data_IF_300473525120
#
_entry.id   IF_300473525120
#
_cell.length_a   1.000
_cell.length_b   1.000
_cell.length_c   1.000
_cell.angle_alpha   90.00
_cell.angle_beta   90.00
_cell.angle_gamma   90.00
#
_symmetry.space_group_name_H-M   'P 1'
#
loop_
_entity.id
_entity.type
_entity.pdbx_description
1 polymer ?
#
# COMPACT_ATOMS: atom_id res chain seq x y z
N UNK A 1 9.75 -22.13 8.52
CA UNK A 1 9.31 -21.17 8.10
C UNK A 1 9.03 -20.37 8.75
N UNK A 2 9.40 -18.95 9.71
CA UNK A 2 9.29 -18.13 11.21
C UNK A 2 8.57 -17.04 10.45
N UNK A 3 7.31 -16.99 10.88
CA UNK A 3 6.62 -15.52 10.58
C UNK A 3 6.78 -14.75 11.80
N UNK A 4 7.49 -13.26 11.14
CA UNK A 4 7.75 -12.69 12.09
C UNK A 4 7.30 -11.07 11.67
N UNK A 5 6.32 -10.25 12.94
CA UNK A 5 6.03 -8.99 12.79
C UNK A 5 6.80 -8.61 13.78
N UNK A 6 7.25 -7.05 13.72
CA UNK A 6 7.46 -5.94 14.27
C UNK A 6 6.09 -5.64 14.70
N UNK A 7 5.96 -5.05 16.18
CA UNK A 7 4.96 -4.01 16.20
C UNK A 7 4.91 -3.45 17.59
N UNK A 8 4.30 -2.99 17.78
CA UNK A 8 3.90 -1.74 18.96
C UNK A 8 2.82 -1.56 19.82
N UNK A 9 2.38 -3.13 19.41
CA UNK A 9 1.21 -3.38 20.20
C UNK A 9 1.74 -5.22 20.62
N UNK A 10 1.78 -5.45 21.71
CA UNK A 10 1.47 -6.65 22.28
C UNK A 10 0.21 -7.55 22.39
N UNK A 11 0.38 -8.01 20.75
CA UNK A 11 -0.72 -8.56 20.48
C UNK A 11 -0.40 -10.56 20.36
N UNK A 12 -1.30 -11.09 20.64
CA UNK A 12 -1.02 -12.55 20.25
C UNK A 12 -1.99 -12.81 18.42
N UNK A 13 -1.24 -13.12 17.64
CA UNK A 13 -1.42 -13.58 16.14
C UNK A 13 -0.60 -14.62 15.84
N UNK A 14 -0.91 -16.41 16.01
CA UNK A 14 -0.31 -17.10 15.42
C UNK A 14 -0.36 -17.02 14.01
N UNK A 15 0.21 -17.67 13.14
CA UNK A 15 1.30 -18.37 13.30
C UNK A 15 2.83 -17.03 13.70
N UNK A 16 2.49 -15.68 13.35
CA UNK A 16 3.23 -14.87 13.88
C UNK A 16 3.46 -14.36 15.20
N UNK A 17 5.28 -14.93 14.96
CA UNK A 17 5.53 -14.18 16.59
C UNK A 17 5.84 -12.86 16.40
N UNK A 18 5.30 -11.94 17.57
CA UNK A 18 5.29 -10.20 17.66
C UNK A 18 6.59 -10.39 18.50
N UNK A 19 7.55 -9.20 17.56
CA UNK A 19 8.38 -8.84 18.50
C UNK A 19 7.87 -7.32 18.64
N UNK A 20 7.97 -6.79 19.82
CA UNK A 20 7.54 -5.70 20.29
C UNK A 20 8.66 -4.45 20.29
N UNK A 21 8.46 -3.63 19.36
CA UNK A 21 9.32 -2.58 19.29
C UNK A 21 8.51 -1.08 19.92
N UNK A 22 9.27 -0.96 20.95
CA UNK A 22 8.87 0.93 21.15
C UNK A 22 9.16 1.91 19.97
N UNK A 23 7.76 2.69 19.82
CA UNK A 23 8.12 3.41 19.00
C UNK A 23 8.94 4.42 19.41
N UNK A 24 9.82 4.77 18.27
CA UNK A 24 11.24 6.04 18.94
C UNK A 24 10.88 7.35 18.09
N UNK A 25 10.44 7.40 16.93
CA UNK A 25 10.08 8.19 16.35
C UNK A 25 8.83 8.85 15.83
N UNK A 26 8.25 9.55 15.60
CA UNK A 26 6.68 10.21 15.40
C UNK A 26 6.13 9.69 13.98
N UNK A 27 7.55 9.42 12.91
CA UNK A 27 7.18 8.89 11.92
C UNK A 27 7.22 7.31 12.03
N UNK A 28 6.25 6.98 12.01
CA UNK A 28 6.13 5.22 12.23
C UNK A 28 5.96 4.77 10.93
N UNK A 29 5.77 5.00 9.57
CA UNK A 29 5.87 4.66 8.49
C UNK A 29 7.39 4.71 8.45
N UNK A 30 8.18 5.59 8.28
CA UNK A 30 9.41 5.21 8.03
C UNK A 30 10.16 4.52 9.33
N UNK A 31 10.04 4.54 10.61
CA UNK A 31 10.36 3.65 11.55
C UNK A 31 10.13 1.59 10.82
N UNK A 32 9.16 1.25 10.33
CA UNK A 32 8.47 0.32 9.67
C UNK A 32 9.13 0.25 8.73
N UNK A 33 9.40 0.94 7.69
CA UNK A 33 10.56 0.75 6.58
C UNK A 33 12.31 0.07 6.60
N UNK A 34 12.26 0.67 8.48
CA UNK A 34 13.22 -0.19 8.76
C UNK A 34 13.69 -1.32 8.76
N UNK A 35 12.80 -1.80 9.73
CA UNK A 35 12.80 -3.33 9.50
C UNK A 35 12.65 -4.19 8.36
N UNK A 36 11.55 -3.38 7.36
CA UNK A 36 11.80 -3.95 5.86
C UNK A 36 12.59 -4.05 5.36
N UNK A 37 14.23 -2.75 5.23
CA UNK A 37 14.95 -2.28 4.43
C UNK A 37 16.14 -3.36 5.09
N UNK A 38 16.31 -3.66 6.34
CA UNK A 38 17.66 -3.86 7.29
C UNK A 38 17.20 -5.50 7.90
N UNK A 39 16.83 -6.15 7.26
CA UNK A 39 16.58 -7.55 7.65
C UNK A 39 17.53 -8.16 8.14
N UNK A 40 18.58 -8.20 7.66
CA UNK A 40 19.92 -8.20 7.96
C UNK A 40 20.65 -8.25 9.37
N UNK A 41 20.12 -6.56 9.99
CA UNK A 41 19.76 -6.45 11.65
C UNK A 41 19.35 -7.23 12.35
N UNK A 42 17.96 -7.36 12.08
CA UNK A 42 16.83 -7.88 12.56
C UNK A 42 16.96 -9.42 12.74
N UNK A 43 17.30 -9.97 11.66
CA UNK A 43 16.82 -11.36 11.38
C UNK A 43 18.17 -12.09 10.97
N UNK A 44 18.98 -11.61 11.66
CA UNK A 44 20.75 -11.96 11.75
C UNK A 44 21.23 -13.63 11.50
N UNK A 45 20.05 -14.83 12.26
CA UNK A 45 20.16 -15.46 12.55
C UNK A 45 19.76 -16.48 11.00
N UNK A 46 18.78 -15.60 9.82
CA UNK A 46 17.73 -16.27 9.30
C UNK A 46 18.97 -16.13 7.54
N UNK A 47 18.82 -16.56 6.81
CA UNK A 47 19.74 -16.74 5.36
C UNK A 47 19.16 -16.39 4.20
N UNK A 48 17.84 -16.27 4.56
CA UNK A 48 16.74 -15.93 3.71
C UNK A 48 15.32 -15.19 4.73
N UNK A 49 15.69 -13.94 3.58
CA UNK A 49 14.07 -13.24 4.27
C UNK A 49 13.14 -12.93 3.36
N UNK A 50 11.99 -12.79 3.63
CA UNK A 50 10.44 -12.49 2.63
C UNK A 50 9.77 -11.34 3.53
N UNK A 51 9.73 -10.06 2.91
CA UNK A 51 8.63 -9.30 3.31
C UNK A 51 7.63 -9.10 2.24
N UNK A 52 6.33 -8.64 3.17
CA UNK A 52 5.63 -9.19 2.81
C UNK A 52 4.30 -8.03 3.40
N UNK A 53 3.42 -6.69 2.59
CA UNK A 53 2.97 -5.74 3.25
C UNK A 53 2.09 -6.42 3.85
N UNK A 54 1.14 -5.86 4.77
CA UNK A 54 -0.06 -5.97 5.21
C UNK A 54 -1.10 -5.52 4.73
N UNK A 55 -1.07 -5.41 3.35
CA UNK A 55 -1.87 -5.49 2.20
C UNK A 55 -1.97 -7.04 1.12
N UNK A 56 -1.43 -7.37 1.52
CA UNK A 56 -1.44 -9.15 1.08
C UNK A 56 -1.99 -9.99 1.89
N UNK A 57 -2.70 -11.18 1.30
CA UNK A 57 -3.29 -12.22 1.72
C UNK A 57 -1.92 -13.38 1.28
N UNK A 58 -1.52 -14.34 2.15
CA UNK A 58 -0.72 -15.12 1.69
C UNK A 58 -1.29 -16.28 1.67
N UNK A 59 -1.43 -16.65 0.47
CA UNK A 59 -2.69 -18.25 -0.23
C UNK A 59 -1.18 -19.85 -0.27
N UNK A 60 -0.46 -19.27 -0.26
CA UNK A 60 0.41 -20.67 0.24
C UNK A 60 1.82 -20.84 0.85
N UNK A 61 1.87 -21.69 0.96
CA UNK A 61 3.52 -21.73 1.97
C UNK A 61 4.65 -21.46 0.55
N UNK A 62 5.50 -19.96 1.14
CA UNK A 62 5.97 -19.49 -0.21
C UNK A 62 7.52 -19.62 0.26
N UNK A 63 8.00 -20.73 1.31
CA UNK A 63 9.21 -21.72 1.36
C UNK A 63 9.44 -21.96 0.81
N UNK A 64 8.64 -22.72 -0.15
CA UNK A 64 8.74 -23.71 -1.42
C UNK A 64 9.38 -22.78 -2.94
N UNK A 65 8.80 -21.68 -2.43
CA UNK A 65 9.24 -20.80 -3.81
C UNK A 65 10.27 -20.14 -3.65
N UNK A 66 11.11 -19.82 -2.35
CA UNK A 66 12.23 -18.86 -2.30
C UNK A 66 13.43 -19.47 -3.17
N UNK A 67 14.02 -20.00 -3.55
CA UNK A 67 15.09 -20.48 -3.98
C UNK A 67 14.70 -20.78 -5.89
N UNK A 68 13.40 -21.01 -6.16
CA UNK A 68 13.11 -20.69 -7.62
C UNK A 68 12.79 -19.71 -8.09
N UNK A 69 12.49 -18.65 -7.02
CA UNK A 69 12.53 -16.77 -7.75
C UNK A 69 13.33 -16.59 -7.53
N UNK A 70 14.51 -16.66 -6.32
CA UNK A 70 15.68 -15.77 -6.29
C UNK A 70 16.25 -16.59 -7.86
N UNK A 71 16.40 -17.82 -8.10
CA UNK A 71 16.93 -18.29 -9.65
C UNK A 71 18.63 -17.77 -9.18
N UNK A 72 19.19 -17.25 -10.36
CA UNK A 72 20.70 -16.84 -10.24
C UNK A 72 20.56 -15.63 -9.49
N UNK A 73 19.91 -14.89 -8.85
CA UNK A 73 20.28 -13.45 -8.34
C UNK A 73 20.09 -13.84 -6.66
N UNK A 74 20.18 -12.93 -5.81
CA UNK A 74 19.66 -12.48 -4.50
C UNK A 74 18.79 -11.93 -4.07
N UNK A 75 18.44 -11.19 -4.83
CA UNK A 75 16.98 -10.58 -4.80
C UNK A 75 15.83 -11.07 -5.73
N UNK A 76 14.84 -11.48 -5.19
CA UNK A 76 13.63 -11.34 -5.75
C UNK A 76 12.47 -10.17 -5.47
N UNK A 77 11.94 -10.07 -6.69
CA UNK A 77 10.75 -8.46 -6.74
C UNK A 77 9.43 -8.72 -7.70
N UNK A 78 8.53 -8.10 -7.35
CA UNK A 78 7.23 -7.66 -8.43
C UNK A 78 8.01 -6.24 -9.47
N UNK A 79 7.78 -6.84 -10.48
CA UNK A 79 7.82 -5.58 -11.18
C UNK A 79 6.39 -5.09 -11.15
N UNK A 80 6.60 -3.68 -10.89
CA UNK A 80 5.46 -2.72 -11.04
C UNK A 80 4.67 -2.88 -11.99
N UNK A 81 3.10 -3.14 -12.29
CA UNK A 81 1.66 -3.59 -12.86
C UNK A 81 1.60 -2.69 -13.74
N UNK A 82 1.75 -1.02 -13.76
CA UNK A 82 1.21 0.39 -14.28
C UNK A 82 2.61 1.02 -14.90
N UNK A 83 3.24 1.26 -13.60
CA UNK A 83 4.51 2.52 -13.87
C UNK A 83 5.59 1.89 -13.86
N UNK A 84 6.39 2.50 -14.65
CA UNK A 84 7.85 1.65 -15.35
C UNK A 84 9.06 2.70 -14.91
N UNK A 85 8.98 3.51 -14.01
CA UNK A 85 9.87 4.62 -13.35
C UNK A 85 10.12 5.14 -12.22
N UNK A 86 10.72 5.37 -11.77
CA UNK A 86 11.05 5.99 -10.80
C UNK A 86 10.04 7.38 -10.57
N UNK A 87 10.58 8.25 -11.44
CA UNK A 87 10.07 9.90 -11.61
C UNK A 87 8.65 10.33 -11.88
N UNK A 88 8.18 8.88 -12.37
CA UNK A 88 6.68 8.65 -12.21
C UNK A 88 5.83 8.39 -11.01
N UNK A 89 6.88 7.61 -10.21
CA UNK A 89 6.60 6.98 -8.97
C UNK A 89 6.17 8.46 -8.06
N UNK A 90 7.07 9.07 -8.50
CA UNK A 90 7.74 10.49 -7.66
C UNK A 90 6.28 11.19 -7.70
N UNK A 91 6.23 11.16 -9.30
CA UNK A 91 4.81 12.31 -9.73
C UNK A 91 3.52 11.79 -8.54
N UNK A 92 3.44 10.31 -8.97
CA UNK A 92 2.63 9.66 -8.23
C UNK A 92 2.18 9.98 -6.70
N UNK A 93 3.27 9.57 -6.00
CA UNK A 93 3.40 10.22 -4.47
C UNK A 93 3.26 11.32 -4.56
N UNK A 94 3.86 12.50 -4.98
CA UNK A 94 3.61 13.71 -5.07
C UNK A 94 2.05 14.15 -5.07
N UNK A 95 1.64 13.58 -6.28
CA UNK A 95 -0.02 14.06 -6.52
C UNK A 95 -0.73 13.40 -5.29
N UNK A 96 -0.62 12.14 -4.59
CA UNK A 96 -1.29 11.64 -3.68
C UNK A 96 -0.65 12.25 -2.76
N UNK A 97 0.16 13.54 -2.21
CA UNK A 97 0.13 13.87 -0.80
C UNK A 97 0.83 12.41 0.09
N UNK A 98 1.60 11.52 -0.50
CA UNK A 98 2.02 10.11 0.29
C UNK A 98 3.47 10.59 1.33
N UNK A 99 4.09 11.65 0.66
CA UNK A 99 5.33 12.26 1.68
C UNK A 99 5.45 14.06 1.55
N UNK A 100 6.47 13.98 1.84
CA UNK A 100 6.85 15.73 1.98
C UNK A 100 6.84 15.70 0.22
N UNK A 101 6.83 16.66 -0.39
CA UNK A 101 6.42 17.29 -1.94
C UNK A 101 8.79 17.74 -2.07
N UNK A 102 8.60 18.32 -1.40
CA UNK A 102 10.13 18.94 -1.41
C UNK A 102 11.26 17.77 -0.82
N UNK A 103 11.04 17.08 0.04
CA UNK A 103 12.56 15.96 -0.04
C UNK A 103 12.05 14.74 -1.09
N UNK A 104 10.61 14.75 -1.81
CA UNK A 104 10.71 13.86 -3.11
C UNK A 104 11.45 14.18 -4.11
N UNK A 105 10.83 15.97 -4.40
CA UNK A 105 12.26 16.65 -5.44
C UNK A 105 13.34 16.16 -5.34
N UNK A 106 13.94 16.86 -4.00
CA UNK A 106 15.48 16.64 -3.68
C UNK A 106 16.18 15.35 -4.01
N UNK A 107 14.98 14.61 -3.48
CA UNK A 107 15.40 13.21 -3.86
C UNK A 107 15.63 12.79 -5.64
N UNK A 108 14.51 12.70 -6.42
CA UNK A 108 14.92 12.81 -7.86
C UNK A 108 16.08 13.68 -8.86
N UNK A 109 15.61 14.82 -8.28
CA UNK A 109 16.88 15.92 -8.73
C UNK A 109 18.17 15.45 -8.37
N UNK A 110 18.68 14.56 -7.31
CA UNK A 110 19.98 14.20 -7.01
C UNK A 110 20.03 12.93 -7.99
N UNK A 111 18.71 11.59 -7.91
CA UNK A 111 19.31 11.05 -8.80
C UNK A 111 19.42 11.14 -10.46
N UNK A 112 18.51 12.40 -10.74
CA UNK A 112 18.85 12.84 -12.50
C UNK A 112 20.19 13.25 -12.59
N UNK A 113 20.61 13.58 -11.93
CA UNK A 113 22.19 14.75 -11.62
C UNK A 113 23.08 13.70 -11.55
N UNK A 114 23.23 12.67 -10.64
CA UNK A 114 23.69 11.40 -10.88
C UNK A 114 23.57 10.81 -12.23
N UNK A 115 22.61 11.26 -13.20
CA UNK A 115 22.87 10.09 -14.26
C UNK A 115 21.94 9.00 -14.15
N UNK A 116 20.74 8.69 -13.31
CA UNK A 116 19.80 7.92 -13.19
C UNK A 116 18.84 7.61 -14.29
N UNK A 117 18.89 6.80 -15.51
CA UNK A 117 17.36 7.01 -16.82
C UNK A 117 16.21 6.83 -16.25
N UNK A 118 16.07 8.04 -17.32
CA UNK A 118 14.01 7.65 -17.36
C UNK A 118 13.95 5.78 -18.05
N UNK A 119 12.90 5.47 -17.48
CA UNK A 119 12.14 4.37 -18.10
C UNK A 119 12.56 3.03 -17.54
N UNK A 120 13.70 3.39 -16.64
CA UNK A 120 14.98 1.89 -15.62
C UNK A 120 14.02 1.36 -15.18
N UNK A 121 12.86 0.63 -15.62
CA UNK A 121 11.91 -0.07 -14.57
C UNK A 121 11.49 0.58 -13.53
N UNK A 122 10.41 -0.77 -12.90
CA UNK A 122 9.72 -0.20 -11.11
C UNK A 122 9.84 -1.15 -10.63
N UNK A 123 10.31 -1.54 -9.58
CA UNK A 123 9.54 -2.58 -8.83
C UNK A 123 8.15 -2.31 -7.92
N UNK A 124 7.56 -2.93 -7.45
CA UNK A 124 6.38 -3.25 -6.27
C UNK A 124 7.18 -3.86 -5.37
N UNK A 125 7.70 -2.84 -4.06
CA UNK A 125 8.24 -3.48 -3.09
C UNK A 125 7.40 -3.88 -2.17
N UNK A 126 6.37 -4.40 -2.13
CA UNK A 126 5.36 -4.69 -1.11
C UNK A 126 5.35 -6.49 -0.86
N UNK A 127 6.38 -6.85 -1.93
CA UNK A 127 6.79 -7.99 -2.02
C UNK A 127 8.05 -8.52 -2.15
N UNK A 128 9.14 -8.99 -1.40
CA UNK A 128 10.50 -8.47 -1.74
C UNK A 128 10.52 -10.09 -1.28
N UNK A 129 11.70 -10.55 -1.51
CA UNK A 129 12.92 -12.02 -1.05
C UNK A 129 14.37 -11.59 -0.78
N UNK A 130 14.95 -11.90 -0.34
CA UNK A 130 16.40 -11.78 -0.31
C UNK A 130 17.45 -13.05 0.53
N UNK A 131 18.08 -13.02 -0.02
CA UNK A 131 19.53 -14.15 0.38
C UNK A 131 20.39 -13.30 1.08
N UNK A 132 20.58 -13.40 2.58
CA UNK A 132 21.67 -12.00 3.28
C UNK A 132 23.13 -12.36 2.90
N UNK A 133 23.36 -12.28 1.22
CA UNK A 133 24.39 -12.18 0.99
C UNK A 133 25.17 -11.07 1.68
N UNK A 134 26.53 -10.67 1.16
CA UNK A 134 27.38 -9.18 1.84
C UNK A 134 26.93 -7.80 0.81
N UNK A 135 26.47 -8.34 -0.73
CA UNK A 135 26.36 -7.48 -1.20
C UNK A 135 24.74 -6.94 -0.99
N UNK A 136 24.16 -8.34 -0.47
CA UNK A 136 22.26 -7.87 -0.21
C UNK A 136 22.54 -6.79 1.40
N UNK A 137 23.68 -7.05 1.94
CA UNK A 137 23.58 -6.06 3.10
C UNK A 137 23.96 -4.97 2.65
N UNK A 138 24.99 -4.29 1.88
CA UNK A 138 25.24 -3.46 1.19
C UNK A 138 24.38 -2.42 0.61
N UNK A 139 23.36 -3.13 -0.46
CA UNK A 139 22.42 -3.10 -0.82
C UNK A 139 21.58 -2.29 0.01
N UNK A 140 21.02 -2.89 1.10
CA UNK A 140 20.03 -2.99 1.51
C UNK A 140 20.61 -1.38 2.90
N UNK A 141 21.84 -1.30 3.14
CA UNK A 141 21.76 -0.47 3.86
C UNK A 141 22.41 1.08 2.89
N UNK A 142 22.50 0.51 1.91
CA UNK A 142 22.74 1.99 0.82
C UNK A 142 20.95 2.24 0.64
N UNK A 143 20.34 1.32 0.58
CA UNK A 143 19.01 1.83 0.35
C UNK A 143 17.80 2.57 1.20
N UNK A 144 18.65 2.00 2.68
CA UNK A 144 17.90 2.59 4.17
C UNK A 144 18.39 3.81 4.07
N UNK A 145 19.90 4.26 3.50
CA UNK A 145 20.17 5.41 3.86
C UNK A 145 19.60 6.73 3.09
N UNK A 146 19.05 6.53 1.63
CA UNK A 146 17.70 6.77 0.56
C UNK A 146 16.78 7.48 1.63
N UNK A 147 15.82 6.39 2.02
CA UNK A 147 14.89 6.43 2.43
C UNK A 147 14.75 7.19 3.97
N UNK A 148 16.19 7.40 4.91
CA UNK A 148 16.19 7.65 5.92
C UNK A 148 16.10 9.35 6.08
N UNK A 149 17.09 9.77 4.44
CA UNK A 149 17.75 11.15 4.29
C UNK A 149 16.59 12.01 3.31
N UNK A 150 15.83 11.19 2.73
CA UNK A 150 14.91 11.46 1.40
C UNK A 150 13.41 11.27 1.98
N UNK A 151 12.70 10.71 0.70
CA UNK A 151 11.07 10.24 0.92
C UNK A 151 11.08 8.90 1.79
N UNK A 152 10.22 9.02 2.37
CA UNK A 152 9.57 7.66 3.07
C UNK A 152 9.33 6.70 2.31
N UNK A 153 8.70 7.03 0.80
CA UNK A 153 8.43 5.82 -0.72
C UNK A 153 9.92 5.17 -0.98
N UNK A 154 9.85 4.18 -0.31
CA UNK A 154 11.05 3.20 -0.25
C UNK A 154 11.26 2.85 -1.83
N UNK A 155 9.76 2.91 -2.82
CA UNK A 155 9.77 2.64 -4.36
C UNK A 155 10.26 3.56 -5.23
N UNK A 156 10.73 4.76 -4.41
CA UNK A 156 11.41 5.39 -4.94
C UNK A 156 13.21 5.58 -5.22
N UNK A 157 13.13 4.65 -4.60
CA UNK A 157 15.05 4.50 -3.97
C UNK A 157 15.59 3.23 -4.85
N UNK A 158 14.90 2.02 -4.49
CA UNK A 158 14.97 0.77 -5.19
C UNK A 158 16.09 0.59 -6.05
N UNK A 159 14.98 1.02 -7.22
CA UNK A 159 15.68 0.63 -9.11
C UNK A 159 17.27 1.47 -8.88
N UNK A 160 16.90 3.15 -8.10
CA UNK A 160 18.35 3.54 -8.00
C UNK A 160 19.43 2.91 -7.11
N UNK A 161 19.07 2.23 -6.13
CA UNK A 161 20.29 1.68 -5.62
C UNK A 161 20.70 0.32 -6.12
N UNK A 162 19.87 -0.62 -6.98
CA UNK A 162 20.18 -1.42 -8.02
C UNK A 162 21.35 -1.00 -9.05
N UNK A 163 20.75 -0.43 -9.77
CA UNK A 163 21.62 0.67 -10.84
C UNK A 163 22.86 0.98 -10.12
N UNK A 164 22.83 1.86 -8.96
CA UNK A 164 24.38 1.82 -8.29
C UNK A 164 25.35 1.10 -7.80
N UNK A 165 24.83 0.19 -7.71
CA UNK A 165 25.36 -0.96 -7.25
C UNK A 165 25.26 -2.24 -8.49
N UNK A 166 25.00 -1.88 -9.82
CA UNK A 166 24.98 -2.84 -11.01
C UNK A 166 24.62 -4.35 -10.48
N UNK A 167 23.72 -4.48 -9.79
CA UNK A 167 23.06 -5.42 -9.23
C UNK A 167 21.65 -5.62 -10.26
N UNK A 168 21.58 -6.99 -10.23
CA UNK A 168 20.22 -7.72 -11.01
C UNK A 168 19.31 -8.02 -9.81
N UNK A 169 17.90 -7.86 -10.04
CA UNK A 169 16.89 -8.62 -9.38
C UNK A 169 16.39 -9.48 -10.07
N UNK A 170 15.90 -11.22 -9.46
CA UNK A 170 14.74 -11.86 -10.70
C UNK A 170 13.37 -11.25 -10.08
N UNK A 171 12.85 -11.59 -11.57
CA UNK A 171 11.14 -11.00 -11.25
C UNK A 171 10.69 -12.28 -11.01
N UNK A 172 9.36 -12.23 -10.53
CA UNK A 172 8.61 -13.08 -10.37
C UNK A 172 7.63 -12.94 -11.11
N UNK A 173 7.24 -13.83 -11.89
CA UNK A 173 5.86 -13.76 -12.81
C UNK A 173 4.31 -13.75 -12.13
N UNK A 174 3.79 -12.74 -12.65
CA UNK A 174 2.29 -12.34 -12.65
C UNK A 174 1.60 -13.62 -12.25
N UNK A 175 1.89 -14.85 -12.74
CA UNK A 175 0.73 -15.90 -12.51
C UNK A 175 1.49 -16.23 -11.44
N UNK A 176 2.78 -16.80 -10.51
CA UNK A 176 3.32 -17.18 -9.57
C UNK A 176 2.94 -16.57 -8.12
N UNK A 177 2.79 -15.02 -8.48
CA UNK A 177 2.09 -14.40 -7.80
C UNK A 177 0.44 -13.98 -7.57
N UNK A 178 -0.22 -14.29 -8.64
CA UNK A 178 -1.49 -14.14 -8.02
C UNK A 178 -1.96 -16.04 -7.39
N UNK A 179 -1.23 -16.75 -7.71
CA UNK A 179 -1.36 -18.45 -7.03
C UNK A 179 -1.05 -18.30 -5.53
N UNK A 180 -0.23 -17.47 -5.03
CA UNK A 180 0.47 -17.51 -3.93
C UNK A 180 0.58 -16.16 -3.04
N UNK A 181 -0.14 -15.17 -3.22
CA UNK A 181 -0.86 -13.91 -3.00
C UNK A 181 -2.02 -13.05 -3.25
N UNK A 182 -2.53 -12.61 -2.27
CA UNK A 182 -3.64 -11.68 -2.87
C UNK A 182 -3.94 -10.44 -2.40
N UNK A 183 -4.25 -9.45 -2.70
CA UNK A 183 -3.69 -8.18 -2.92
C UNK A 183 -5.31 -7.72 -2.02
N UNK A 184 -5.27 -7.79 -1.06
CA UNK A 184 -6.80 -7.41 -0.39
C UNK A 184 -6.49 -5.41 -0.09
N UNK A 185 -5.67 -4.83 -0.48
CA UNK A 185 -5.69 -3.26 -0.34
C UNK A 185 -5.71 -2.96 1.61
N UNK A 186 -5.31 -1.60 1.55
CA UNK A 186 -5.41 -1.50 2.97
C UNK A 186 -6.68 -0.99 3.56
N UNK A 187 -8.08 -1.11 2.68
CA UNK A 187 -8.97 -0.90 3.15
C UNK A 187 -10.29 -2.19 4.13
N UNK A 188 -9.64 -3.24 4.62
CA UNK A 188 -10.25 -4.19 5.41
C UNK A 188 -9.73 -4.15 7.12
N UNK A 189 -8.21 -3.44 7.21
CA UNK A 189 -7.62 -3.15 8.03
C UNK A 189 -8.11 -1.81 9.06
N UNK A 190 -8.54 -0.84 8.08
CA UNK A 190 -8.87 0.14 8.68
C UNK A 190 -10.52 0.00 8.99
N UNK A 191 -11.51 -0.55 8.57
CA UNK A 191 -12.39 -1.44 8.98
C UNK A 191 -12.61 -1.71 10.26
N UNK A 192 -11.60 -2.69 10.78
CA UNK A 192 -11.63 -3.06 12.31
C UNK A 192 -11.61 -1.70 13.24
N UNK A 193 -10.00 -0.91 12.61
CA UNK A 193 -10.59 0.30 13.83
C UNK A 193 -11.05 1.40 13.84
N UNK A 194 -12.34 1.31 13.24
CA UNK A 194 -12.94 2.21 13.36
C UNK A 194 -14.52 1.48 13.87
N UNK A 195 -14.49 -0.08 14.21
CA UNK A 195 -15.17 -0.78 14.62
C UNK A 195 -15.65 -0.97 16.25
N UNK A 196 -15.23 0.99 16.99
CA UNK A 196 -15.93 0.88 18.13
C UNK A 196 -17.17 1.97 18.00
N UNK A 197 -17.55 1.77 17.08
CA UNK A 197 -18.57 2.93 16.50
C UNK A 197 -20.02 2.18 16.56
N UNK A 198 -21.07 1.86 17.29
CA UNK A 198 -22.57 0.94 17.11
C UNK A 198 -23.32 1.74 16.13
N UNK A 199 -22.98 1.86 15.09
CA UNK A 199 -24.18 2.82 14.22
C UNK A 199 -24.50 2.07 13.10
N UNK A 200 -25.58 1.25 13.11
CA UNK A 200 -25.94 0.74 11.96
C UNK A 200 -26.49 1.60 10.94
N UNK A 201 -26.47 3.00 10.89
CA UNK A 201 -26.56 4.34 10.15
C UNK A 201 -25.61 4.11 9.13
N UNK A 202 -24.15 3.97 9.82
CA UNK A 202 -22.92 3.79 8.90
C UNK A 202 -22.98 2.52 7.79
N UNK A 203 -23.72 1.40 7.84
CA UNK A 203 -23.15 0.66 7.21
C UNK A 203 -24.77 0.57 5.85
N UNK A 204 -25.74 1.71 6.35
CA UNK A 204 -26.28 2.21 5.32
C UNK A 204 -26.26 3.11 4.00
N UNK A 205 -25.11 4.14 5.11
CA UNK A 205 -24.79 4.95 4.52
C UNK A 205 -23.30 4.70 3.60
N UNK A 206 -22.65 4.00 3.73
CA UNK A 206 -21.66 3.12 2.95
C UNK A 206 -22.24 2.26 1.53
N UNK A 207 -23.32 1.51 1.82
CA UNK A 207 -24.58 0.99 1.06
C UNK A 207 -25.02 1.82 -0.07
N UNK A 208 -25.13 2.68 0.18
CA UNK A 208 -25.61 3.74 -0.49
C UNK A 208 -24.73 4.40 -1.46
N UNK A 209 -23.80 4.98 -0.56
CA UNK A 209 -22.44 5.80 -1.77
C UNK A 209 -21.83 4.11 -2.86
N UNK A 210 -21.70 3.07 -2.42
CA UNK A 210 -21.57 2.01 -3.33
C UNK A 210 -22.83 2.21 -4.42
N UNK A 211 -23.79 1.79 -4.17
CA UNK A 211 -25.22 2.10 -4.88
C UNK A 211 -24.94 3.30 -5.73
N UNK A 212 -24.71 4.60 -4.98
CA UNK A 212 -23.99 5.74 -6.28
C UNK A 212 -23.38 5.45 -7.01
N UNK A 213 -22.08 4.74 -6.82
CA UNK A 213 -20.78 4.68 -7.52
C UNK A 213 -21.21 3.79 -8.09
N UNK A 214 -22.12 2.49 -7.96
CA UNK A 214 -23.00 1.75 -9.30
C UNK A 214 -23.54 2.67 -10.23
N UNK A 215 -24.44 3.60 -9.61
CA UNK A 215 -25.56 3.97 -10.78
C UNK A 215 -24.71 5.08 -11.55
N UNK A 216 -23.76 5.84 -11.44
CA UNK A 216 -22.73 6.50 -12.21
C UNK A 216 -22.09 6.08 -13.06
N UNK A 217 -21.54 4.36 -12.77
CA UNK A 217 -21.24 3.39 -13.42
C UNK A 217 -21.83 2.92 -14.49
N UNK A 218 -22.63 3.06 -14.33
CA UNK A 218 -23.69 2.40 -15.56
C UNK A 218 -24.77 3.29 -16.11
N UNK A 219 -24.79 5.00 -15.78
CA UNK A 219 -25.83 5.44 -16.54
C UNK A 219 -25.06 6.77 -16.91
N UNK A 220 -25.11 7.61 -17.70
CA UNK A 220 -24.59 8.37 -18.57
C UNK A 220 -24.59 9.97 -18.13
N UNK A 221 -23.91 10.91 -18.53
CA UNK A 221 -23.76 12.30 -18.08
C UNK A 221 -24.85 13.30 -17.38
N UNK A 222 -26.00 12.74 -17.78
CA UNK A 222 -27.35 13.86 -17.52
C UNK A 222 -27.56 13.52 -16.12
N UNK A 223 -27.61 12.05 -15.38
CA UNK A 223 -28.04 11.59 -14.18
C UNK A 223 -27.26 12.49 -12.80
N UNK A 224 -26.10 12.69 -13.31
CA UNK A 224 -24.94 13.61 -12.24
C UNK A 224 -25.36 14.69 -12.18
N UNK A 225 -25.89 15.50 -12.85
CA UNK A 225 -26.12 17.14 -13.02
C UNK A 225 -27.61 16.96 -11.78
N UNK A 226 -28.50 16.57 -12.22
CA UNK A 226 -29.63 16.26 -11.31
C UNK A 226 -28.60 15.60 -9.57
N UNK A 227 -27.79 14.70 -9.78
CA UNK A 227 -28.07 14.37 -8.45
C UNK A 227 -27.15 15.43 -7.43
N UNK A 228 -26.07 16.34 -8.58
CA UNK A 228 -25.61 17.08 -7.67
C UNK A 228 -25.94 18.48 -7.10
N UNK A 229 -27.70 18.87 -7.91
CA UNK A 229 -28.47 19.80 -7.51
C UNK A 229 -29.35 19.07 -6.13
N UNK A 230 -29.86 17.79 -5.61
CA UNK A 230 -29.89 17.36 -4.84
C UNK A 230 -29.51 16.93 -3.56
N UNK A 231 -27.88 16.95 -4.05
CA UNK A 231 -26.98 16.75 -2.44
C UNK A 231 -26.85 18.14 -1.86
N UNK A 232 -27.27 19.36 -2.78
CA UNK A 232 -27.41 20.76 -2.34
C UNK A 232 -28.14 21.07 -1.55
N UNK A 233 -29.54 20.21 -1.79
CA UNK A 233 -30.53 20.49 -0.92
C UNK A 233 -30.72 19.58 0.52
N UNK A 234 -30.27 18.41 0.05
CA UNK A 234 -30.08 17.44 1.36
C UNK A 234 -28.80 18.23 2.69
N UNK A 235 -27.57 18.67 1.94
CA UNK A 235 -26.91 19.57 3.01
C UNK A 235 -27.47 20.34 3.86
N UNK A 236 -28.39 21.18 3.07
CA UNK A 236 -29.53 22.39 3.26
C UNK A 236 -30.30 21.82 4.64
N UNK A 237 -30.54 21.08 4.38
CA UNK A 237 -31.75 20.19 5.13
C UNK A 237 -30.96 19.68 6.48
N UNK A 238 -30.09 19.38 6.30
CA UNK A 238 -28.78 18.44 7.29
C UNK A 238 -28.75 19.44 8.88
N UNK A 239 -28.17 20.36 8.21
CA UNK A 239 -27.99 21.48 8.97
C UNK A 239 -28.76 22.46 9.71
N UNK A 240 -29.80 21.88 9.81
CA UNK A 240 -31.27 23.13 10.11
C UNK A 240 -32.36 22.23 11.30
N UNK A 241 -32.89 20.79 11.15
CA UNK A 241 -33.56 20.25 12.07
C UNK A 241 -33.62 18.96 12.22
N UNK A 242 -34.09 18.35 13.56
CA UNK A 242 -33.93 16.86 13.93
C UNK A 242 -34.46 15.83 12.95
N UNK A 243 -33.92 15.34 12.32
CA UNK A 243 -34.41 14.17 11.46
C UNK A 243 -35.55 13.20 11.84
N UNK A 244 -36.64 13.23 11.41
CA UNK A 244 -37.75 12.01 11.85
C UNK A 244 -37.14 11.26 10.35
N UNK A 245 -36.02 9.99 10.49
CA UNK A 245 -35.50 9.07 9.60
C UNK A 245 -36.51 8.22 8.95
N UNK A 246 -37.79 7.79 9.43
CA UNK A 246 -39.18 7.00 8.38
C UNK A 246 -38.91 7.83 7.51
N UNK A 247 -39.67 9.24 7.74
CA UNK A 247 -40.15 9.70 6.41
C UNK A 247 -39.58 9.56 5.15
N UNK A 248 -37.92 10.20 5.52
CA UNK A 248 -36.95 9.88 4.49
C UNK A 248 -36.76 9.23 3.72
N UNK A 249 -37.15 8.02 4.28
CA UNK A 249 -36.71 6.00 3.88
C UNK A 249 -37.70 6.09 2.95
N UNK A 250 -39.19 6.11 3.33
CA UNK A 250 -40.32 6.40 2.61
C UNK A 250 -40.72 7.18 1.60
N UNK A 251 -39.88 8.51 1.64
CA UNK A 251 -40.63 9.03 0.34
C UNK A 251 -38.94 8.85 -0.92
N UNK A 252 -37.94 8.01 -0.54
CA UNK A 252 -37.00 7.39 -1.32
C UNK A 252 -37.13 6.42 -1.64
N UNK A 253 -38.21 5.41 -1.15
CA UNK A 253 -38.84 4.04 -1.73
C UNK A 253 -39.80 4.76 -2.89
N UNK A 254 -40.89 5.56 -2.87
CA UNK A 254 -41.67 5.63 -3.28
C UNK A 254 -41.27 6.40 -4.71
N UNK A 255 -39.93 6.86 -4.51
CA UNK A 255 -39.22 7.15 -5.58
C UNK A 255 -38.49 6.37 -6.97
N UNK A 256 -38.05 5.38 -5.57
CA UNK A 256 -37.43 4.36 -6.94
C UNK A 256 -38.80 3.72 -7.43
N UNK A 257 -39.89 3.17 -7.16
CA UNK A 257 -40.81 2.71 -7.73
C UNK A 257 -41.19 3.37 -9.01
N UNK A 258 -41.03 5.14 -8.89
CA UNK A 258 -41.68 5.65 -9.65
C UNK A 258 -40.34 5.88 -11.23
N UNK A 259 -39.49 5.37 -10.70
CA UNK A 259 -38.40 5.49 -11.79
C UNK A 259 -37.86 3.96 -12.25
N UNK A 260 -38.66 2.72 -11.66
CA UNK A 260 -38.11 1.09 -12.10
C UNK A 260 -39.74 1.04 -13.25
#
# INVERSE_FOLDING_TARGET
IQYICFSDQLIKCPPWKIIYIKPKFKDGRREARKFKILPHIYLKDFKYSLWVDGSYEILDDLSKYVKKWLGKNYIAVKNHSVRHCLYDEARFCMKQKLDSRKLIVKQINKYFREGYPKNNGLVETGFLIRQHTEDVKRFNERWWREVKHFSRRDQISFNYITYKLNMNCSIISKNEIKRTLNWRGHNKVLMHRYLNFNDRIYHYVIRFYIILQMVRYFYNKQAVNHLKIYYKEIKYNLLGKKIHLPKIISYFIQLIYKYI
#
